data_IF_813836355601
#
_entry.id   IF_813836355601
#
_cell.length_a   1.000
_cell.length_b   1.000
_cell.length_c   1.000
_cell.angle_alpha   90.00
_cell.angle_beta   90.00
_cell.angle_gamma   90.00
#
_symmetry.space_group_name_H-M   'P 1'
#
loop_
_entity.id
_entity.type
_entity.pdbx_description
1 polymer ?
#
# COMPACT_ATOMS: atom_id res chain seq x y z
N UNK A 1 4.62 20.08 25.85
CA UNK A 1 5.57 20.84 24.95
C UNK A 1 5.43 21.22 23.64
N UNK A 2 5.73 22.45 22.98
CA UNK A 2 5.42 22.18 21.66
C UNK A 2 6.67 21.64 20.84
N UNK A 3 6.67 21.14 19.98
CA UNK A 3 7.48 20.34 18.69
C UNK A 3 8.60 21.75 18.05
N UNK A 4 9.68 21.48 18.49
CA UNK A 4 10.40 22.40 17.70
C UNK A 4 10.45 22.65 15.91
N UNK A 5 10.06 23.89 15.61
CA UNK A 5 9.90 24.63 14.35
C UNK A 5 10.83 24.31 13.46
N UNK A 6 10.82 23.34 12.42
CA UNK A 6 12.16 23.17 11.30
C UNK A 6 11.79 24.63 9.94
N UNK A 7 12.58 25.85 10.22
CA UNK A 7 12.23 26.21 9.21
C UNK A 7 12.52 26.17 7.59
N UNK A 8 11.69 26.00 6.73
CA UNK A 8 11.39 25.79 5.25
C UNK A 8 11.64 27.06 4.24
N UNK A 9 11.52 26.99 3.30
CA UNK A 9 11.37 27.57 2.31
C UNK A 9 10.45 28.96 2.55
N UNK A 10 10.06 30.07 1.98
CA UNK A 10 8.80 30.93 2.19
C UNK A 10 7.90 30.27 1.42
N UNK A 11 6.75 30.35 1.55
CA UNK A 11 5.50 29.56 1.19
C UNK A 11 5.39 28.15 1.03
N UNK A 12 6.47 27.74 0.44
CA UNK A 12 6.37 26.34 -0.04
C UNK A 12 7.23 25.22 1.55
N UNK A 13 7.73 25.94 2.49
CA UNK A 13 8.08 25.18 3.18
C UNK A 13 9.42 24.07 2.58
N UNK A 14 9.33 23.15 2.72
CA UNK A 14 10.28 21.58 3.05
C UNK A 14 9.38 20.90 1.82
N UNK A 15 8.38 21.82 0.91
CA UNK A 15 7.65 20.85 -0.37
C UNK A 15 8.21 19.99 -1.49
N UNK A 16 9.88 20.73 -2.03
CA UNK A 16 10.28 20.38 -2.68
C UNK A 16 11.39 19.60 -2.28
N UNK A 17 12.01 19.31 -1.13
CA UNK A 17 12.98 18.42 -0.01
C UNK A 17 12.08 17.48 -0.26
N UNK A 18 10.64 17.25 0.25
CA UNK A 18 10.31 15.99 0.24
C UNK A 18 10.00 15.51 -0.53
N UNK A 19 9.62 16.27 -1.73
CA UNK A 19 9.14 15.42 -2.94
C UNK A 19 10.25 14.80 -3.75
N UNK A 20 11.64 15.81 -3.39
CA UNK A 20 12.77 14.98 -4.13
C UNK A 20 13.42 13.60 -3.50
N UNK A 21 13.02 13.50 -1.95
CA UNK A 21 14.13 12.88 -1.22
C UNK A 21 13.72 13.23 0.46
N UNK A 22 12.76 12.58 0.87
CA UNK A 22 11.63 12.59 1.90
C UNK A 22 12.43 11.78 3.34
N UNK A 23 13.26 10.82 2.87
CA UNK A 23 13.99 10.23 4.01
C UNK A 23 14.92 10.86 4.05
N UNK A 24 16.18 11.18 3.38
CA UNK A 24 17.10 12.35 3.36
C UNK A 24 16.72 13.51 4.17
N UNK A 25 16.01 14.25 3.62
CA UNK A 25 15.11 15.15 4.74
C UNK A 25 14.92 15.05 6.20
N UNK A 26 14.06 13.86 6.67
CA UNK A 26 14.00 13.42 7.75
C UNK A 26 15.01 13.26 8.39
N UNK A 27 16.01 12.47 7.91
CA UNK A 27 17.15 12.27 8.27
C UNK A 27 17.99 13.30 8.77
N UNK A 28 18.29 14.33 7.77
CA UNK A 28 18.80 15.54 7.90
C UNK A 28 18.06 16.60 9.41
N UNK A 29 16.80 16.63 9.35
CA UNK A 29 16.18 17.21 10.64
C UNK A 29 16.39 16.79 11.39
N UNK A 30 15.87 15.53 11.74
CA UNK A 30 15.88 14.83 13.11
C UNK A 30 17.33 14.93 13.70
N UNK A 31 18.76 15.30 12.93
CA UNK A 31 19.86 15.43 13.27
C UNK A 31 19.91 16.75 14.13
N UNK A 32 19.73 17.78 13.14
CA UNK A 32 19.51 18.72 13.79
C UNK A 32 18.39 19.28 14.96
N UNK A 33 17.06 18.98 14.87
CA UNK A 33 15.82 19.05 15.62
C UNK A 33 15.75 18.67 16.81
N UNK A 34 16.23 16.92 16.27
CA UNK A 34 15.60 15.86 17.57
C UNK A 34 14.55 15.06 16.67
N UNK A 35 14.07 13.61 17.89
CA UNK A 35 13.20 12.67 17.44
C UNK A 35 11.68 13.39 16.79
N UNK A 36 11.52 14.42 17.23
CA UNK A 36 9.49 15.30 17.26
C UNK A 36 10.30 16.82 16.60
N UNK A 37 10.11 17.18 15.83
CA UNK A 37 9.71 17.95 14.93
C UNK A 37 8.24 18.75 13.86
N UNK A 38 8.26 19.81 14.17
CA UNK A 38 7.08 20.35 13.02
C UNK A 38 8.16 21.15 11.94
N UNK A 39 7.27 21.09 10.43
CA UNK A 39 7.56 21.08 9.19
C UNK A 39 6.66 21.39 8.52
N UNK A 40 6.75 22.71 7.55
CA UNK A 40 5.37 23.06 6.66
C UNK A 40 5.85 22.37 5.03
N UNK A 41 4.73 21.61 4.53
CA UNK A 41 4.88 21.04 3.68
C UNK A 41 3.54 21.44 2.84
N UNK A 42 3.16 21.83 2.21
CA UNK A 42 2.31 22.40 0.65
C UNK A 42 1.62 23.28 1.77
N UNK A 43 2.24 24.25 2.17
CA UNK A 43 1.94 25.09 3.50
C UNK A 43 1.15 24.46 4.54
N UNK A 44 0.88 23.15 4.77
CA UNK A 44 0.44 22.73 6.16
C UNK A 44 1.34 22.12 6.93
N UNK A 45 0.90 22.42 8.32
CA UNK A 45 1.80 22.04 9.52
C UNK A 45 2.04 20.36 9.61
N UNK A 46 2.70 19.73 9.67
CA UNK A 46 2.88 18.85 10.17
C UNK A 46 4.28 18.19 11.13
N UNK A 47 3.90 17.96 11.70
CA UNK A 47 4.34 17.17 13.33
C UNK A 47 4.78 16.32 13.19
N UNK A 48 6.24 15.62 12.35
CA UNK A 48 6.75 14.56 12.69
C UNK A 48 7.60 13.72 13.67
N UNK A 49 7.05 12.86 13.89
CA UNK A 49 7.62 11.36 15.08
C UNK A 49 8.85 11.22 14.23
N UNK A 50 9.65 10.44 14.98
CA UNK A 50 10.69 9.68 14.54
C UNK A 50 10.96 8.35 16.07
N UNK A 51 10.14 8.61 16.88
CA UNK A 51 10.34 7.39 17.80
C UNK A 51 8.92 6.15 17.87
N UNK A 52 9.62 5.03 18.28
CA UNK A 52 8.69 3.89 18.30
C UNK A 52 6.94 4.07 19.08
N UNK A 53 7.61 4.97 20.40
CA UNK A 53 6.83 5.18 21.37
C UNK A 53 5.17 5.93 20.88
N UNK A 54 5.88 6.75 20.00
CA UNK A 54 4.70 7.83 19.26
C UNK A 54 4.30 6.81 17.90
N UNK A 55 5.00 6.25 16.99
CA UNK A 55 4.64 5.54 15.67
C UNK A 55 3.37 4.35 16.69
N UNK A 56 3.31 4.28 17.79
CA UNK A 56 2.33 2.76 18.37
C UNK A 56 0.95 3.55 18.80
N UNK A 57 1.68 4.80 19.57
CA UNK A 57 0.12 5.86 19.64
C UNK A 57 -0.46 5.89 18.96
N UNK A 58 0.24 6.96 18.03
CA UNK A 58 -0.79 7.26 16.68
C UNK A 58 -1.45 5.82 16.37
N UNK A 59 -0.49 4.63 15.59
CA UNK A 59 -1.60 3.86 15.29
C UNK A 59 -2.53 2.88 16.00
N UNK A 60 -1.81 3.12 17.09
CA UNK A 60 -3.05 2.18 17.96
C UNK A 60 -4.27 3.53 18.20
N UNK A 61 -3.91 4.13 18.24
CA UNK A 61 -5.34 5.34 18.35
C UNK A 61 -6.42 5.17 19.78
N UNK A 62 -6.20 4.86 20.81
CA UNK A 62 -7.06 4.55 22.00
C UNK A 62 -8.69 5.17 22.06
N UNK A 63 -7.84 6.64 21.51
CA UNK A 63 -8.97 7.40 22.12
C UNK A 63 -9.49 8.25 20.75
N UNK A 64 -9.47 7.63 19.77
CA UNK A 64 -10.12 8.05 18.21
C UNK A 64 -9.27 9.50 17.57
N UNK A 65 -8.37 10.32 18.08
CA UNK A 65 -7.64 11.32 17.68
C UNK A 65 -7.69 11.53 16.78
N UNK A 66 -7.03 10.57 15.57
CA UNK A 66 -6.08 10.39 14.51
C UNK A 66 -7.02 9.79 13.11
N UNK A 67 -7.00 10.42 12.46
CA UNK A 67 -7.99 10.46 10.68
C UNK A 67 -7.07 9.69 10.16
N UNK A 68 -7.22 8.20 9.47
CA UNK A 68 -6.42 8.47 8.45
C UNK A 68 -7.25 8.96 7.11
N UNK A 69 -8.05 9.00 7.18
CA UNK A 69 -9.30 9.66 5.75
C UNK A 69 -8.63 10.76 5.52
N UNK A 70 -8.27 11.71 6.43
CA UNK A 70 -8.07 13.04 6.52
C UNK A 70 -6.73 13.37 6.01
N UNK A 71 -5.87 11.97 6.82
CA UNK A 71 -4.68 12.41 6.70
C UNK A 71 -3.88 12.00 5.28
N UNK A 72 -4.61 10.97 4.60
CA UNK A 72 -4.55 10.13 2.71
C UNK A 72 -5.28 11.35 1.97
N UNK A 73 -6.28 11.59 2.23
CA UNK A 73 -6.85 12.15 1.38
C UNK A 73 -6.53 13.01 0.11
N UNK A 74 -5.61 14.48 0.54
CA UNK A 74 -4.88 15.30 -0.33
C UNK A 74 -4.05 14.52 -1.43
N UNK A 75 -3.43 13.37 -0.66
CA UNK A 75 -2.55 11.95 -1.84
C UNK A 75 -3.51 11.19 -2.55
N UNK A 76 -4.28 10.24 -2.11
CA UNK A 76 -4.68 9.07 -2.71
C UNK A 76 -6.40 9.57 -3.17
N UNK A 77 -6.69 10.50 -2.39
CA UNK A 77 -8.05 10.93 -2.44
C UNK A 77 -8.69 10.40 -3.60
N UNK A 78 -8.41 11.60 -4.25
CA UNK A 78 -8.90 11.48 -5.82
C UNK A 78 -9.14 10.57 -6.69
N UNK A 79 -8.53 9.55 -5.96
CA UNK A 79 -8.38 7.85 -7.36
C UNK A 79 -8.92 7.16 -5.96
N UNK A 80 -8.96 7.13 -4.62
CA UNK A 80 -9.22 6.26 -3.66
C UNK A 80 -10.21 6.67 -3.25
N UNK A 81 -11.20 7.44 -3.12
CA UNK A 81 -11.75 8.14 -2.52
C UNK A 81 -12.63 6.98 -1.15
N UNK A 82 -13.17 5.80 -1.35
CA UNK A 82 -13.80 5.23 -0.55
C UNK A 82 -12.84 3.78 -0.15
N UNK A 83 -11.54 4.03 -0.29
CA UNK A 83 -10.55 2.60 0.08
C UNK A 83 -10.52 2.56 1.76
N UNK A 84 -10.23 1.25 1.73
CA UNK A 84 -10.31 1.20 3.57
C UNK A 84 -9.59 2.48 4.19
N UNK A 85 -8.30 2.76 3.25
CA UNK A 85 -7.29 3.80 4.00
C UNK A 85 -7.92 5.00 3.96
N UNK A 86 -8.85 5.27 3.52
CA UNK A 86 -9.53 6.88 3.84
C UNK A 86 -11.27 6.16 4.22
N UNK A 87 -10.60 5.58 5.08
CA UNK A 87 -12.17 5.61 6.49
C UNK A 87 -11.89 5.54 7.46
N UNK A 88 -12.35 5.98 8.78
CA UNK A 88 -12.19 6.44 9.99
C UNK A 88 -12.62 5.54 11.15
N UNK A 89 -12.32 5.51 12.04
CA UNK A 89 -13.10 4.63 13.07
C UNK A 89 -13.82 3.73 13.03
N UNK A 90 -15.34 3.56 13.74
CA UNK A 90 -16.10 2.70 12.92
C UNK A 90 -16.47 2.04 11.78
N UNK A 91 -16.74 3.29 10.61
CA UNK A 91 -16.59 3.11 9.75
C UNK A 91 -15.03 1.94 9.01
N UNK A 92 -14.10 2.51 9.12
CA UNK A 92 -13.09 1.63 9.12
C UNK A 92 -13.10 0.28 9.92
N UNK A 93 -13.57 0.03 10.89
CA UNK A 93 -13.60 -1.28 11.62
C UNK A 93 -15.03 -1.93 11.13
N UNK A 94 -15.96 -1.61 10.47
CA UNK A 94 -16.67 -1.96 9.67
C UNK A 94 -16.35 -3.00 8.50
N UNK A 95 -15.58 -1.76 7.62
CA UNK A 95 -15.40 -2.49 6.60
C UNK A 95 -13.69 -3.34 6.17
N UNK A 96 -13.13 -2.80 6.68
CA UNK A 96 -12.03 -3.86 7.71
C UNK A 96 -12.53 -5.17 8.11
N UNK A 97 -13.16 -5.55 8.89
CA UNK A 97 -13.98 -6.34 9.38
C UNK A 97 -14.58 -7.75 8.09
N UNK A 98 -15.31 -6.98 7.38
CA UNK A 98 -15.73 -7.43 5.97
C UNK A 98 -14.97 -7.91 5.23
N UNK A 99 -13.64 -7.12 4.77
CA UNK A 99 -12.37 -7.39 3.50
C UNK A 99 -11.67 -8.65 5.09
N UNK A 100 -11.51 -8.88 5.98
CA UNK A 100 -10.88 -9.53 6.63
C UNK A 100 -11.02 -11.05 6.34
N UNK A 101 -12.59 -10.93 6.66
CA UNK A 101 -12.71 -12.74 5.78
C UNK A 101 -11.93 -13.09 4.90
N UNK A 102 -11.70 -12.64 4.28
CA UNK A 102 -10.98 -12.72 2.44
C UNK A 102 -9.67 -13.28 2.91
N UNK A 103 -8.98 -12.70 3.99
CA UNK A 103 -7.59 -13.25 4.66
C UNK A 103 -7.59 -14.36 5.56
N UNK A 104 -8.52 -15.12 5.89
CA UNK A 104 -8.50 -16.50 6.87
C UNK A 104 -7.41 -17.06 5.83
N UNK A 105 -7.12 -18.10 6.71
CA UNK A 105 -6.34 -18.95 6.84
C UNK A 105 -6.73 -20.13 5.42
N UNK A 106 -7.98 -20.28 5.51
CA UNK A 106 -7.98 -21.27 4.78
C UNK A 106 -7.86 -20.48 2.82
N UNK A 107 -8.63 -19.13 3.15
CA UNK A 107 -8.37 -18.13 2.04
C UNK A 107 -6.57 -18.30 1.19
N UNK A 108 -6.08 -17.76 2.13
CA UNK A 108 -4.85 -17.86 1.91
C UNK A 108 -4.15 -19.13 1.47
N UNK A 109 -4.74 -20.72 1.78
CA UNK A 109 -4.22 -21.92 1.33
C UNK A 109 -4.73 -21.84 0.16
N UNK A 110 -5.66 -21.70 -0.68
CA UNK A 110 -6.21 -21.38 -1.67
C UNK A 110 -5.35 -20.28 -2.60
N UNK A 111 -4.68 -19.13 -1.97
CA UNK A 111 -4.13 -18.64 -2.89
C UNK A 111 -2.56 -18.96 -3.26
N UNK A 112 -2.20 -19.67 -2.49
CA UNK A 112 -0.90 -20.27 -2.99
C UNK A 112 -0.98 -21.23 -4.43
N UNK A 113 -2.10 -22.16 -4.22
CA UNK A 113 -2.31 -22.74 -5.37
C UNK A 113 -2.55 -22.18 -6.78
N UNK A 114 -2.48 -20.57 -6.55
CA UNK A 114 -3.01 -19.81 -7.79
C UNK A 114 -1.41 -19.27 -7.94
N UNK A 115 -0.85 -19.10 -6.89
CA UNK A 115 0.53 -17.72 -6.71
C UNK A 115 1.68 -18.76 -7.58
N UNK A 116 1.79 -20.30 -6.88
CA UNK A 116 3.32 -20.70 -7.16
C UNK A 116 3.28 -21.39 -8.64
N UNK A 117 2.14 -21.55 -9.62
CA UNK A 117 2.50 -21.70 -10.74
C UNK A 117 2.46 -20.04 -11.58
N UNK A 118 2.15 -19.44 -11.40
CA UNK A 118 2.86 -18.30 -11.42
C UNK A 118 4.14 -17.48 -11.50
N UNK A 119 4.92 -17.39 -10.10
CA UNK A 119 6.20 -17.99 -9.91
C UNK A 119 6.67 -18.66 -10.96
N UNK A 120 6.54 -19.52 -11.51
CA UNK A 120 7.52 -20.82 -11.73
C UNK A 120 7.18 -20.62 -13.22
N UNK A 121 6.10 -20.24 -13.77
CA UNK A 121 6.09 -19.32 -14.93
C UNK A 121 7.15 -18.11 -15.23
N UNK A 122 7.09 -16.96 -14.80
CA UNK A 122 7.92 -16.00 -14.83
C UNK A 122 9.46 -16.28 -14.57
N UNK A 123 9.49 -17.45 -13.69
CA UNK A 123 10.83 -17.81 -13.59
C UNK A 123 11.85 -18.58 -14.35
N UNK A 124 10.62 -19.56 -15.06
CA UNK A 124 11.36 -20.21 -16.36
C UNK A 124 11.21 -19.10 -17.52
N UNK A 125 10.02 -18.10 -17.69
CA UNK A 125 10.45 -16.91 -18.51
C UNK A 125 12.05 -16.20 -18.48
N UNK A 126 12.15 -15.60 -17.06
CA UNK A 126 13.07 -15.04 -16.88
C UNK A 126 14.54 -15.96 -17.29
N UNK A 127 14.35 -16.71 -16.90
CA UNK A 127 16.15 -18.12 -17.10
C UNK A 127 16.18 -18.32 -18.63
N UNK A 128 15.09 -17.27 -19.38
CA UNK A 128 15.80 -17.16 -21.09
C UNK A 128 16.35 -16.06 -21.24
N UNK A 129 16.19 -14.93 -20.72
CA UNK A 129 16.72 -13.21 -21.07
C UNK A 129 17.83 -13.71 -20.30
N UNK A 130 19.07 -12.82 -21.08
CA UNK A 130 20.18 -12.81 -21.29
C UNK A 130 20.58 -11.37 -20.03
N UNK A 131 19.57 -10.31 -19.99
CA UNK A 131 19.00 -9.80 -18.89
C UNK A 131 17.90 -9.00 -19.11
N UNK A 132 17.51 -8.76 -17.80
CA UNK A 132 16.43 -7.67 -17.57
C UNK A 132 15.96 -6.66 -16.35
N UNK A 133 15.06 -6.26 -16.73
CA UNK A 133 14.76 -4.98 -15.67
C UNK A 133 13.83 -6.08 -14.50
N UNK A 134 14.70 -5.73 -13.41
CA UNK A 134 14.39 -6.90 -12.08
C UNK A 134 12.95 -5.76 -11.95
N UNK A 135 13.03 -5.12 -11.61
CA UNK A 135 11.63 -4.24 -10.63
C UNK A 135 10.17 -4.15 -11.36
N UNK A 136 10.42 -3.65 -12.89
CA UNK A 136 9.93 -3.66 -13.85
C UNK A 136 8.95 -5.61 -14.09
N UNK A 137 9.60 -6.55 -14.23
CA UNK A 137 9.61 -7.74 -14.19
C UNK A 137 8.93 -8.70 -13.07
N UNK A 138 9.01 -7.95 -11.42
CA UNK A 138 8.86 -7.97 -10.17
C UNK A 138 7.32 -7.49 -10.26
N UNK A 139 7.16 -6.53 -11.30
CA UNK A 139 6.08 -5.33 -10.58
C UNK A 139 5.29 -5.94 -11.41
N UNK A 140 4.71 -6.09 -12.94
CA UNK A 140 4.60 -7.29 -13.88
C UNK A 140 3.87 -8.44 -12.97
N UNK A 141 4.66 -9.29 -12.52
CA UNK A 141 4.17 -10.85 -11.94
C UNK A 141 3.26 -10.30 -10.69
N UNK A 142 3.60 -9.15 -10.00
CA UNK A 142 2.49 -8.93 -8.55
C UNK A 142 1.42 -8.19 -9.30
N UNK A 143 1.29 -7.86 -10.27
CA UNK A 143 -0.09 -7.22 -11.08
C UNK A 143 -0.52 -8.32 -11.44
N UNK A 144 -0.06 -9.35 -11.98
CA UNK A 144 -0.66 -10.55 -12.54
C UNK A 144 -1.28 -11.42 -11.58
N UNK A 145 0.01 -11.74 -10.39
CA UNK A 145 -0.75 -12.31 -9.57
C UNK A 145 -1.65 -11.46 -8.38
N UNK A 146 -2.11 -10.86 -8.65
CA UNK A 146 -2.99 -9.85 -7.71
C UNK A 146 -4.64 -9.77 -8.70
N UNK A 147 -4.31 -9.56 -9.20
CA UNK A 147 -5.78 -8.90 -10.37
C UNK A 147 -6.17 -10.72 -10.84
N UNK A 148 -5.33 -11.89 -11.05
CA UNK A 148 -6.05 -13.41 -10.99
C UNK A 148 -6.75 -13.51 -9.68
N UNK A 149 -5.86 -13.61 -8.41
CA UNK A 149 -6.08 -13.98 -7.26
C UNK A 149 -7.64 -13.16 -6.40
N UNK A 150 -7.87 -11.73 -6.56
CA UNK A 150 -9.17 -10.89 -6.68
C UNK A 150 -10.03 -10.96 -7.30
N UNK A 151 -9.78 -11.14 -8.54
CA UNK A 151 -11.34 -10.77 -9.65
C UNK A 151 -10.89 -12.38 -10.68
N UNK A 152 -10.19 -13.19 -10.18
CA UNK A 152 -10.15 -14.70 -11.08
C UNK A 152 -9.92 -14.14 -12.60
N UNK A 153 -9.33 -12.64 -13.05
CA UNK A 153 -9.08 -12.48 -14.58
C UNK A 153 -7.62 -13.23 -15.07
N UNK A 154 -7.91 -13.95 -16.21
CA UNK A 154 -6.60 -14.35 -16.77
C UNK A 154 -6.49 -14.23 -18.46
N UNK A 155 -7.32 -13.50 -18.60
CA UNK A 155 -7.44 -12.77 -20.59
C UNK A 155 -6.43 -11.58 -20.52
N UNK A 156 -5.67 -11.98 -21.13
CA UNK A 156 -3.79 -11.32 -21.02
C UNK A 156 -4.09 -10.10 -21.73
N UNK A 157 -5.07 -9.91 -23.10
CA UNK A 157 -5.73 -8.73 -23.33
C UNK A 157 -5.94 -7.57 -22.29
N UNK A 158 -7.09 -8.06 -21.46
CA UNK A 158 -7.85 -7.49 -20.60
C UNK A 158 -6.36 -7.43 -19.42
N UNK A 159 -5.96 -7.86 -19.16
CA UNK A 159 -4.94 -7.74 -17.99
C UNK A 159 -3.76 -6.36 -18.29
N UNK A 160 -3.60 -6.12 -19.60
CA UNK A 160 -2.68 -5.07 -20.17
C UNK A 160 -3.67 -3.85 -20.15
N UNK A 161 -4.88 -3.92 -20.58
CA UNK A 161 -6.11 -3.11 -20.28
C UNK A 161 -5.89 -2.56 -18.84
N UNK A 162 -6.54 -3.46 -17.64
CA UNK A 162 -6.54 -2.71 -16.65
C UNK A 162 -5.31 -2.57 -15.96
N UNK A 163 -4.01 -3.02 -16.26
CA UNK A 163 -2.70 -2.77 -15.86
C UNK A 163 -2.65 -1.23 -15.82
N UNK A 164 -2.78 -0.53 -17.38
CA UNK A 164 -2.99 0.86 -17.81
C UNK A 164 -3.65 1.49 -17.41
N UNK A 165 -4.79 1.00 -16.96
CA UNK A 165 -5.80 1.82 -15.97
C UNK A 165 -5.50 2.44 -14.63
N UNK A 166 -5.05 1.37 -13.85
CA UNK A 166 -4.55 0.75 -12.51
C UNK A 166 -3.69 2.18 -12.36
N UNK A 167 -2.45 1.55 -13.54
CA UNK A 167 -0.57 2.66 -13.50
C UNK A 167 -1.32 4.17 -13.57
N UNK A 168 -2.63 4.37 -14.76
CA UNK A 168 -3.10 5.91 -14.81
C UNK A 168 -3.43 6.18 -13.27
N UNK A 169 -4.14 5.77 -13.00
CA UNK A 169 -4.89 5.80 -11.39
C UNK A 169 -3.87 6.25 -10.59
N UNK A 170 -2.63 5.22 -10.28
CA UNK A 170 -1.61 5.61 -9.15
C UNK A 170 -0.55 6.57 -9.76
N UNK A 171 -0.63 7.11 -10.80
CA UNK A 171 0.32 8.35 -11.17
C UNK A 171 -0.29 9.31 -11.00
N UNK A 172 -1.70 9.63 -10.81
CA UNK A 172 -2.61 10.79 -10.95
C UNK A 172 -2.63 11.38 -9.16
N UNK A 173 -2.34 10.29 -8.26
CA UNK A 173 -2.51 10.29 -6.62
C UNK A 173 -0.70 10.91 -6.39
N UNK A 174 0.29 10.96 -7.15
CA UNK A 174 1.42 11.57 -7.08
C UNK A 174 1.42 12.86 -8.07
N UNK A 175 0.49 13.27 -8.75
CA UNK A 175 0.48 14.63 -9.64
C UNK A 175 0.64 15.62 -8.89
N UNK A 176 1.77 16.90 -9.18
CA UNK A 176 1.92 18.09 -8.97
C UNK A 176 1.04 18.82 -8.85
N UNK A 177 0.26 18.89 -10.30
CA UNK A 177 -1.50 19.49 -10.52
C UNK A 177 -2.27 18.96 -10.60
N UNK A 178 -2.72 19.47 -9.30
CA UNK A 178 -3.86 19.05 -8.69
C UNK A 178 -5.54 19.90 -8.69
N UNK A 179 -5.43 20.32 -10.48
CA UNK A 179 -6.69 20.91 -11.26
C UNK A 179 -6.55 19.35 -12.15
N UNK A 180 -8.00 19.04 -12.46
CA UNK A 180 -8.29 18.07 -13.83
C UNK A 180 -8.26 18.60 -15.16
N UNK A 181 -7.14 19.91 -15.08
CA UNK A 181 -6.97 20.49 -16.90
C UNK A 181 -6.83 19.39 -17.57
N UNK A 182 -7.03 19.68 -18.86
CA UNK A 182 -6.91 18.98 -20.22
C UNK A 182 -4.94 18.40 -20.01
N UNK A 183 -5.12 17.34 -20.38
CA UNK A 183 -3.28 16.56 -20.45
C UNK A 183 -3.07 16.46 -19.08
N UNK A 184 -3.08 16.76 -17.83
CA UNK A 184 -2.64 16.61 -16.48
C UNK A 184 -3.27 15.20 -16.21
N UNK A 185 -1.77 14.38 -15.54
CA UNK A 185 -2.25 12.91 -15.11
C UNK A 185 -3.57 13.14 -13.83
N UNK A 186 -3.86 14.15 -13.02
CA UNK A 186 -5.14 13.77 -12.20
C UNK A 186 -6.06 13.66 -13.12
N UNK A 187 -6.40 14.60 -14.25
CA UNK A 187 -7.36 13.98 -15.28
C UNK A 187 -7.54 12.91 -15.95
N UNK A 188 -6.07 12.25 -16.39
CA UNK A 188 -6.41 10.89 -16.74
C UNK A 188 -6.27 10.00 -15.72
N UNK A 189 -6.21 10.20 -14.63
CA UNK A 189 -6.08 9.45 -13.69
C UNK A 189 -7.69 9.53 -12.90
N UNK A 190 -8.45 10.10 -12.81
CA UNK A 190 -10.01 10.18 -12.96
C UNK A 190 -11.00 9.79 -13.68
N UNK A 191 -10.28 9.65 -15.07
CA UNK A 191 -11.07 9.12 -16.05
C UNK A 191 -10.71 7.53 -16.08
N UNK A 192 -9.64 6.96 -16.00
CA UNK A 192 -9.17 5.49 -15.61
C UNK A 192 -9.96 5.11 -14.03
N UNK A 193 -9.94 5.93 -13.10
CA UNK A 193 -10.71 5.25 -12.14
C UNK A 193 -12.44 5.09 -12.42
N UNK A 194 -13.00 5.66 -13.52
CA UNK A 194 -14.04 5.53 -13.51
C UNK A 194 -14.06 4.31 -14.57
N UNK A 195 -13.31 4.32 -15.41
CA UNK A 195 -13.39 2.77 -16.34
C UNK A 195 -13.31 1.75 -15.39
N UNK A 196 -12.25 2.07 -14.25
CA UNK A 196 -12.33 0.57 -13.06
C UNK A 196 -13.36 0.50 -12.41
N UNK A 197 -14.23 1.44 -12.14
CA UNK A 197 -15.42 1.55 -11.34
C UNK A 197 -16.12 0.58 -12.36
N UNK A 198 -17.04 1.50 -13.36
CA UNK A 198 -17.41 0.78 -14.41
C UNK A 198 -17.27 -0.65 -14.92
N UNK A 199 -16.05 -1.35 -14.25
CA UNK A 199 -15.64 -2.54 -14.73
C UNK A 199 -16.27 -3.60 -13.41
N UNK A 200 -15.45 -3.14 -12.33
CA UNK A 200 -15.78 -3.89 -11.43
C UNK A 200 -16.92 -4.19 -10.80
N UNK A 201 -17.67 -3.01 -10.95
CA UNK A 201 -19.37 -2.88 -10.66
C UNK A 201 -19.92 -4.09 -11.31
N UNK A 202 -19.89 -3.69 -13.10
CA UNK A 202 -20.80 -4.27 -13.72
C UNK A 202 -19.93 -6.18 -13.36
N UNK A 203 -19.15 -6.45 -13.19
CA UNK A 203 -18.34 -7.82 -12.98
C UNK A 203 -18.65 -8.07 -11.64
N UNK A 204 -18.66 -7.48 -10.88
CA UNK A 204 -20.02 -7.99 -9.09
C UNK A 204 -21.04 -8.49 -9.77
N UNK A 205 -21.93 -7.52 -10.15
CA UNK A 205 -23.14 -7.79 -10.69
C UNK A 205 -23.52 -9.16 -11.31
N UNK A 206 -22.07 -10.24 -12.07
CA UNK A 206 -22.11 -11.17 -13.00
C UNK A 206 -21.24 -12.74 -12.24
N UNK A 207 -20.71 -11.86 -11.16
CA UNK A 207 -19.37 -12.83 -10.85
C UNK A 207 -20.20 -14.34 -10.11
N UNK A 208 -19.86 -15.54 -10.42
CA UNK A 208 -20.12 -16.87 -9.89
C UNK A 208 -19.41 -17.09 -8.33
N UNK A 209 -20.53 -16.51 -7.64
CA UNK A 209 -20.28 -16.64 -5.85
C UNK A 209 -20.13 -17.84 -5.41
N UNK A 210 -19.81 -18.96 -6.38
CA UNK A 210 -19.34 -20.34 -5.72
C UNK A 210 -17.29 -19.99 -5.49
N UNK A 211 -17.19 -19.33 -6.42
CA UNK A 211 -15.68 -18.92 -6.36
C UNK A 211 -14.72 -19.22 -5.28
N UNK A 212 -13.86 -19.38 -5.22
CA UNK A 212 -13.03 -18.65 -4.22
C UNK A 212 -12.08 -17.52 -4.28
N UNK A 213 -12.34 -16.42 -5.05
CA UNK A 213 -11.39 -15.31 -4.96
C UNK A 213 -11.63 -14.41 -3.84
N UNK A 214 -10.85 -13.39 -3.79
CA UNK A 214 -11.62 -12.73 -2.76
C UNK A 214 -12.45 -11.35 -3.16
N UNK A 215 -12.85 -11.34 -4.84
CA UNK A 215 -13.83 -10.94 -5.07
C UNK A 215 -15.05 -11.24 -5.11
N UNK A 216 -15.35 -12.73 -5.37
CA UNK A 216 -16.49 -13.75 -5.21
C UNK A 216 -17.01 -13.65 -3.70
N UNK A 217 -16.21 -13.50 -2.57
CA UNK A 217 -16.28 -13.41 -1.00
C UNK A 217 -16.55 -12.10 -0.49
N UNK A 218 -16.57 -11.18 -1.32
CA UNK A 218 -16.85 -9.64 -0.74
C UNK A 218 -18.22 -9.85 -1.80
N UNK A 219 -18.54 -10.26 -2.90
CA UNK A 219 -19.86 -10.20 -3.26
C UNK A 219 -20.72 -10.87 -2.49
N UNK A 220 -20.48 -11.86 -2.34
CA UNK A 220 -21.47 -12.57 -1.07
C UNK A 220 -21.67 -11.45 0.32
N UNK A 221 -21.09 -10.60 0.45
CA UNK A 221 -21.61 -9.55 1.62
C UNK A 221 -22.68 -8.93 0.87
N UNK A 222 -23.03 -8.79 -0.49
CA UNK A 222 -23.75 -7.57 -0.70
C UNK A 222 -25.41 -8.06 -0.42
N UNK A 223 -25.31 -9.58 -0.35
CA UNK A 223 -26.68 -10.49 -0.14
C UNK A 223 -27.13 -10.36 1.12
N UNK A 224 -26.04 -10.04 2.30
CA UNK A 224 -26.60 -10.02 3.87
C UNK A 224 -26.83 -8.27 4.33
N UNK A 225 -27.63 -8.59 5.11
CA UNK A 225 -28.00 -7.29 6.19
C UNK A 225 -26.96 -6.05 6.23
N UNK A 226 -26.59 -5.07 5.93
CA UNK A 226 -25.55 -4.19 6.36
C UNK A 226 -24.23 -4.89 5.39
N UNK A 227 -24.48 -5.81 4.45
CA UNK A 227 -23.65 -6.04 2.90
C UNK A 227 -22.84 -5.04 2.32
N UNK A 228 -22.26 -4.98 1.88
CA UNK A 228 -21.49 -3.70 0.55
C UNK A 228 -22.01 -4.25 -0.31
N UNK A 229 -22.54 -2.56 -0.98
CA UNK A 229 -23.31 -2.02 -2.05
C UNK A 229 -22.04 -2.79 -3.60
N UNK A 230 -22.78 -3.06 -4.37
CA UNK A 230 -21.63 -3.15 -5.33
C UNK A 230 -20.74 -2.32 -6.00
N UNK A 231 -21.14 -1.07 -5.75
CA UNK A 231 -20.11 0.04 -5.52
C UNK A 231 -18.89 0.08 -4.75
N UNK A 232 -19.49 0.16 -3.48
CA UNK A 232 -18.34 -0.54 -2.34
C UNK A 232 -17.05 -1.62 -2.64
N UNK A 233 -17.95 -2.61 -3.62
CA UNK A 233 -17.03 -4.02 -3.79
C UNK A 233 -15.91 -3.35 -4.72
N UNK A 234 -16.65 -2.56 -5.54
CA UNK A 234 -15.53 -1.62 -6.95
C UNK A 234 -14.44 -0.95 -6.00
N UNK A 235 -14.80 -0.16 -5.20
CA UNK A 235 -14.10 0.86 -4.70
C UNK A 235 -12.93 -0.17 -4.00
N UNK A 236 -13.62 -1.34 -3.22
CA UNK A 236 -12.39 -1.57 -1.94
C UNK A 236 -11.36 -2.34 -3.19
N UNK A 237 -11.95 -2.82 -4.34
CA UNK A 237 -11.02 -3.97 -5.53
C UNK A 237 -9.71 -2.96 -6.01
N UNK A 238 -10.19 -1.82 -6.01
CA UNK A 238 -9.27 -0.38 -6.69
C UNK A 238 -8.69 -0.53 -5.85
N UNK A 239 -8.18 -0.28 -4.31
CA UNK A 239 -8.26 0.14 -3.24
C UNK A 239 -7.21 -1.15 -2.99
N UNK A 240 -7.29 -2.33 -2.82
CA UNK A 240 -6.47 -3.76 -2.47
C UNK A 240 -5.68 -3.88 -3.94
N UNK A 241 -5.82 -3.47 -4.81
CA UNK A 241 -4.97 -3.73 -6.02
C UNK A 241 -3.88 -2.92 -5.64
N UNK A 242 -4.14 -1.51 -5.24
CA UNK A 242 -3.27 -0.25 -4.99
C UNK A 242 -2.04 -0.73 -3.78
N UNK A 243 -3.00 -1.15 -2.85
CA UNK A 243 -2.27 -1.56 -1.75
C UNK A 243 -1.00 -2.98 -1.75
N UNK A 244 -1.97 -4.08 -2.39
CA UNK A 244 -1.16 -5.37 -3.22
C UNK A 244 -0.03 -5.45 -4.27
N UNK A 245 -0.07 -4.66 -5.03
CA UNK A 245 0.84 -4.34 -5.98
C UNK A 245 2.39 -3.59 -5.54
N UNK A 246 2.34 -2.19 -5.56
CA UNK A 246 3.55 -1.37 -5.70
C UNK A 246 4.46 -1.72 -4.01
N UNK A 247 3.37 -1.97 -3.09
CA UNK A 247 4.37 -2.30 -1.67
C UNK A 247 4.92 -3.61 -1.70
N UNK A 248 4.19 -4.57 -2.22
CA UNK A 248 4.96 -6.04 -2.68
C UNK A 248 6.44 -5.94 -3.46
N UNK A 249 5.71 -5.19 -4.41
CA UNK A 249 7.18 -5.16 -5.61
C UNK A 249 8.62 -4.17 -5.02
N UNK A 250 8.22 -3.43 -4.07
CA UNK A 250 9.08 -2.56 -3.56
C UNK A 250 10.33 -3.15 -2.63
N UNK A 251 9.32 -4.38 -1.94
CA UNK A 251 9.56 -5.10 -0.89
C UNK A 251 10.57 -6.20 -1.42
N UNK A 252 10.10 -6.71 -2.75
CA UNK A 252 10.49 -8.15 -2.91
C UNK A 252 12.10 -7.51 -4.16
N UNK A 253 11.74 -6.26 -4.62
CA UNK A 253 13.61 -5.96 -5.15
C UNK A 253 14.05 -5.57 -4.12
N UNK A 254 13.62 -4.86 -3.22
CA UNK A 254 14.70 -4.56 -2.14
C UNK A 254 15.41 -5.98 -1.47
N UNK A 255 15.00 -6.88 -1.55
CA UNK A 255 15.37 -7.83 -0.90
C UNK A 255 16.28 -8.60 -1.95
N UNK A 256 15.79 -8.55 -3.02
CA UNK A 256 16.47 -9.59 -4.45
C UNK A 256 18.02 -8.72 -4.27
N UNK A 257 18.05 -7.07 -4.05
CA UNK A 257 19.08 -6.38 -4.42
C UNK A 257 19.95 -6.88 -3.07
N UNK A 258 18.93 -6.83 -1.65
CA UNK A 258 20.18 -7.58 -0.92
C UNK A 258 21.16 -8.72 -0.80
N UNK A 259 20.22 -9.70 -1.50
CA UNK A 259 20.71 -10.78 -1.67
C UNK A 259 21.67 -10.95 -2.65
N UNK A 260 21.86 -9.56 -3.73
CA UNK A 260 22.47 -9.69 -4.38
C UNK A 260 24.34 -9.44 -4.29
N UNK A 261 24.51 -8.48 -2.75
CA UNK A 261 25.21 -7.75 -1.73
C UNK A 261 26.05 -8.64 -0.90
N UNK A 262 25.39 -9.69 -0.71
CA UNK A 262 25.47 -10.47 0.70
C UNK A 262 25.50 -12.38 -0.21
N UNK A 263 26.45 -12.76 -0.51
CA UNK A 263 26.63 -13.92 -0.83
C UNK A 263 26.75 -14.72 0.16
N UNK A 264 26.52 -14.43 1.62
CA UNK A 264 26.81 -15.40 2.92
C UNK A 264 25.28 -15.86 2.93
N UNK A 265 24.40 -14.54 2.76
CA UNK A 265 23.04 -14.43 3.16
C UNK A 265 22.25 -14.94 2.18
N UNK A 266 22.79 -14.43 0.70
CA UNK A 266 22.54 -15.66 -0.41
C UNK A 266 22.27 -17.36 -0.03
N UNK A 267 23.54 -17.83 0.40
CA UNK A 267 23.96 -19.25 0.60
C UNK A 267 23.14 -20.08 1.61
N UNK A 268 22.34 -19.03 2.60
CA UNK A 268 21.81 -19.62 3.67
C UNK A 268 20.31 -19.61 3.11
N UNK A 269 19.80 -18.35 2.51
CA UNK A 269 18.10 -18.79 2.14
C UNK A 269 18.34 -20.13 0.89
N UNK A 270 19.24 -20.21 0.55
CA UNK A 270 19.48 -21.20 -0.49
C UNK A 270 19.55 -22.62 -0.01
N UNK A 271 20.09 -23.39 1.03
CA UNK A 271 19.77 -23.72 1.78
C UNK A 271 18.59 -24.11 2.92
N UNK A 272 17.72 -23.02 3.27
CA UNK A 272 16.10 -22.77 3.60
C UNK A 272 15.64 -23.63 2.74
N UNK A 273 15.79 -22.69 1.73
CA UNK A 273 14.67 -23.00 0.31
C UNK A 273 14.52 -24.68 0.09
N UNK A 274 15.76 -25.10 -0.35
CA UNK A 274 16.13 -26.54 -0.43
C UNK A 274 15.64 -27.41 0.24
N UNK A 275 14.93 -26.74 1.93
CA UNK A 275 14.44 -28.01 2.76
C UNK A 275 13.00 -27.57 2.71
N UNK A 276 12.68 -26.73 2.38
CA UNK A 276 11.46 -25.93 2.33
C UNK A 276 10.24 -26.19 1.57
N UNK A 277 9.73 -27.03 1.38
CA UNK A 277 8.55 -27.28 0.22
C UNK A 277 7.29 -26.05 0.29
N UNK A 278 6.94 -25.39 -0.42
CA UNK A 278 6.20 -24.06 -0.23
C UNK A 278 4.89 -24.66 -0.49
N UNK A 279 4.11 -25.75 -0.07
CA UNK A 279 2.41 -26.55 -0.71
C UNK A 279 1.77 -25.86 0.45
N UNK A 280 2.00 -24.82 1.66
CA UNK A 280 0.98 -24.94 2.19
C UNK A 280 1.50 -23.82 3.51
N UNK A 281 0.89 -23.08 3.93
CA UNK A 281 1.01 -21.84 4.40
C UNK A 281 1.71 -21.97 5.74
N UNK A 282 1.68 -23.58 6.44
CA UNK A 282 2.46 -23.95 7.47
C UNK A 282 4.03 -24.34 7.19
N UNK A 283 4.44 -24.60 6.04
CA UNK A 283 5.33 -24.71 5.59
C UNK A 283 6.61 -23.45 5.43
N UNK A 284 5.83 -22.90 4.39
CA UNK A 284 6.51 -21.52 4.53
C UNK A 284 6.59 -20.72 5.81
N UNK A 285 5.73 -20.81 6.63
CA UNK A 285 6.53 -20.53 8.45
C UNK A 285 7.44 -21.04 8.90
N UNK A 286 8.01 -21.90 8.33
CA UNK A 286 9.36 -22.43 8.88
C UNK A 286 10.47 -21.94 7.63
N UNK A 287 10.16 -20.62 6.53
CA UNK A 287 11.07 -19.87 6.15
C UNK A 287 12.07 -19.27 7.24
N UNK A 288 12.60 -19.00 8.01
CA UNK A 288 12.95 -18.15 9.19
C UNK A 288 13.85 -17.14 8.33
N UNK A 289 14.42 -17.45 7.75
CA UNK A 289 15.36 -16.46 6.55
C UNK A 289 15.15 -15.78 5.64
N UNK A 290 14.01 -16.19 4.87
CA UNK A 290 13.21 -15.78 4.13
C UNK A 290 12.24 -14.55 4.43
N UNK A 291 11.78 -15.07 5.78
CA UNK A 291 10.34 -13.75 6.65
C UNK A 291 11.78 -12.50 7.09
N UNK A 292 12.85 -13.22 7.93
CA UNK A 292 14.17 -12.04 7.83
C UNK A 292 14.52 -11.01 6.86
N UNK A 293 14.76 -11.24 6.32
CA UNK A 293 15.02 -11.00 5.02
C UNK A 293 14.15 -10.10 4.05
N UNK A 294 12.48 -10.14 4.21
CA UNK A 294 11.32 -9.51 3.91
C UNK A 294 11.15 -8.38 5.00
N UNK A 295 11.57 -9.08 6.27
CA UNK A 295 11.45 -7.51 7.08
C UNK A 295 12.21 -6.66 7.27
N UNK A 296 13.66 -7.04 7.11
CA UNK A 296 14.83 -5.93 6.60
C UNK A 296 14.47 -5.10 5.47
N UNK A 297 14.12 -6.29 4.69
CA UNK A 297 14.03 -4.75 3.36
C UNK A 297 12.89 -3.83 3.47
N UNK A 298 11.58 -4.34 4.18
CA UNK A 298 10.45 -3.18 4.49
C UNK A 298 11.26 -2.26 5.71
N UNK A 299 12.01 -2.91 6.61
CA UNK A 299 12.75 -2.07 7.73
C UNK A 299 13.84 -0.95 6.94
N UNK A 300 14.55 -1.02 5.87
CA UNK A 300 15.82 -0.19 5.33
C UNK A 300 15.02 0.85 3.97
N UNK A 301 14.03 0.01 3.43
CA UNK A 301 13.65 0.47 2.45
C UNK A 301 11.94 0.36 2.25
N UNK A 302 11.34 1.35 3.53
CA UNK A 302 9.92 0.66 3.55
C UNK A 302 8.97 1.59 2.46
N UNK A 303 7.85 0.47 1.37
CA UNK A 303 7.58 1.30 0.50
C UNK A 303 7.04 2.42 0.91
N UNK A 304 6.16 2.32 2.06
CA UNK A 304 5.46 3.32 2.32
C UNK A 304 5.95 4.15 3.52
N UNK A 305 7.18 4.92 3.19
CA UNK A 305 7.95 5.74 4.58
C UNK A 305 7.57 6.64 5.50
N UNK A 306 6.64 6.92 5.56
CA UNK A 306 5.51 8.09 5.94
C UNK A 306 4.46 7.68 6.02
N UNK A 307 3.50 8.13 7.13
CA UNK A 307 2.21 7.74 7.57
C UNK A 307 1.66 8.91 7.80
N UNK A 308 0.67 9.22 7.35
CA UNK A 308 0.02 10.82 7.84
C UNK A 308 -1.04 10.43 8.27
N UNK A 309 -1.41 11.27 9.08
CA UNK A 309 -2.69 11.56 9.91
C UNK A 309 -2.83 12.82 9.97
N UNK A 310 -4.38 12.86 10.27
CA UNK A 310 -4.66 14.27 11.09
C UNK A 310 -5.42 14.18 12.20
N UNK A 311 -5.24 15.12 13.16
CA UNK A 311 -5.68 15.13 14.60
C UNK A 311 -6.94 15.85 14.39
N UNK A 312 -7.73 15.30 15.31
CA UNK A 312 -8.99 15.91 15.01
C UNK A 312 -9.24 16.36 16.66
N UNK A 313 -9.02 16.08 17.43
CA UNK A 313 -8.79 15.78 19.09
C UNK A 313 -7.64 16.69 19.34
N UNK A 314 -7.57 18.13 20.31
CA UNK A 314 -6.48 18.37 20.88
C UNK A 314 -5.84 16.83 21.93
N UNK A 315 -4.67 16.69 21.47
CA UNK A 315 -4.20 15.81 22.34
C UNK A 315 -2.43 15.42 22.63
N UNK A 316 -1.90 14.61 23.19
CA UNK A 316 -0.61 14.74 23.70
C UNK A 316 0.35 13.23 23.32
N UNK A 317 1.27 13.22 22.45
CA UNK A 317 2.18 12.50 22.21
C UNK A 317 3.52 12.47 22.95
N UNK A 318 4.22 11.58 23.36
CA UNK A 318 5.48 11.59 23.79
C UNK A 318 5.66 13.05 24.37
N UNK A 319 4.34 13.73 25.47
CA UNK A 319 4.61 14.92 25.68
C UNK A 319 4.58 16.30 24.76
N UNK A 320 4.75 16.08 23.80
CA UNK A 320 4.04 17.10 22.54
C UNK A 320 2.39 17.12 22.57
N UNK A 321 2.35 18.64 22.58
CA UNK A 321 0.89 18.66 22.25
C UNK A 321 0.60 18.99 20.84
N UNK A 322 -0.58 18.33 20.55
CA UNK A 322 -1.07 18.86 19.01
C UNK A 322 -2.38 19.02 19.19
N UNK A 323 -2.80 20.21 18.08
CA UNK A 323 -3.51 20.91 18.02
C UNK A 323 -4.61 20.35 17.10
N UNK A 324 -5.86 20.17 17.52
CA UNK A 324 -6.77 20.20 16.21
C UNK A 324 -6.65 20.38 14.76
N UNK A 325 -6.90 19.94 13.69
CA UNK A 325 -6.37 20.73 12.30
C UNK A 325 -5.12 20.77 12.19
N UNK A 326 -3.93 19.95 12.57
CA UNK A 326 -3.03 19.57 11.96
C UNK A 326 -2.62 18.35 11.97
N UNK A 327 -1.52 18.18 10.84
CA UNK A 327 -1.35 16.93 10.49
C UNK A 327 0.21 16.45 11.59
N UNK A 328 -0.12 15.30 11.75
CA UNK A 328 1.18 14.35 11.80
C UNK A 328 1.61 13.25 10.72
N UNK A 329 3.01 13.24 11.16
CA UNK A 329 3.60 11.84 10.02
C UNK A 329 4.27 11.03 11.38
N UNK A 330 4.15 9.63 11.24
CA UNK A 330 5.35 8.83 11.59
C UNK A 330 5.99 8.41 10.79
#
# INVERSE_FOLDING_TARGET
MKAPVARGLPFIGHSIEFKNDALAMSKRLRKKHGDVLEVSILNERVTMFSTPSATKHIFLDPEDNFSSKHGWEFSIGPTFENGLMLRDFDDHKYHRGLLQESFRRDALENYLEIIQPRIDHWIEKIKKEESFNLHENIKQLMFNIAVELFFDEVDESRLVELNKLFTDSIESATSVVRAPLPFTNLRKGLKARKELLDYFESKAQKVDTKQKTLFSELVKTNNQEGGLSYFEIAEHMIFLLLAAHDTTTSTLTSSIHFLSTDNKFFKQLKDEAAKTTCTNISELKNGHIGEALFSEAMRKYPPVPFSPRYVVRDTIVDGYELEAGTYVAV
#
